data_IF_118814557463
#
_entry.id   IF_118814557463
#
_cell.length_a   1.000
_cell.length_b   1.000
_cell.length_c   1.000
_cell.angle_alpha   90.00
_cell.angle_beta   90.00
_cell.angle_gamma   90.00
#
_symmetry.space_group_name_H-M   'P 1'
#
loop_
_entity.id
_entity.type
_entity.pdbx_description
1 polymer ?
#
# COMPACT_ATOMS: atom_id res chain seq x y z
N UNK A 1 -4.86 -9.75 -3.61
CA UNK A 1 -4.95 -8.82 -2.85
C UNK A 1 -6.74 -9.07 -2.18
N UNK A 2 -6.25 -9.16 -1.26
CA UNK A 2 -7.96 -9.46 -0.55
C UNK A 2 -8.11 -8.11 0.54
N UNK A 3 -9.55 -7.58 0.69
CA UNK A 3 -10.34 -7.03 1.35
C UNK A 3 -10.56 -8.08 2.92
N UNK A 4 -10.86 -7.23 3.62
CA UNK A 4 -11.54 -7.67 5.04
C UNK A 4 -12.26 -7.32 5.46
N UNK A 5 -13.66 -7.49 6.41
CA UNK A 5 -14.12 -7.01 7.46
C UNK A 5 -13.89 -7.60 8.62
N UNK A 6 -13.93 -6.90 9.58
CA UNK A 6 -13.47 -7.41 10.72
C UNK A 6 -15.14 -8.19 11.30
N UNK A 7 -16.03 -8.49 10.71
CA UNK A 7 -17.27 -8.88 11.14
C UNK A 7 -17.92 -9.05 10.10
N UNK A 8 -18.46 -10.61 9.88
CA UNK A 8 -18.66 -11.29 8.68
C UNK A 8 -20.31 -11.16 8.86
N UNK A 9 -20.99 -10.79 10.00
CA UNK A 9 -22.28 -11.44 10.45
C UNK A 9 -22.80 -10.14 11.65
N UNK A 10 -23.81 -9.45 11.23
CA UNK A 10 -24.36 -9.43 12.40
C UNK A 10 -26.10 -9.17 13.12
N UNK A 11 -26.02 -9.39 14.05
CA UNK A 11 -27.29 -9.62 14.40
C UNK A 11 -28.12 -8.23 15.28
N UNK A 12 -28.47 -7.78 14.68
CA UNK A 12 -29.16 -6.24 15.63
C UNK A 12 -30.76 -6.07 15.36
N UNK A 13 -30.51 -5.38 16.39
CA UNK A 13 -32.20 -4.59 16.55
C UNK A 13 -32.52 -3.62 15.45
N UNK A 14 -33.76 -3.70 15.09
CA UNK A 14 -34.54 -2.32 14.28
C UNK A 14 -33.45 -0.61 14.46
N UNK A 15 -32.81 -0.32 13.47
CA UNK A 15 -32.44 0.76 13.59
C UNK A 15 -31.10 1.23 14.91
N UNK A 16 -31.07 0.28 15.07
CA UNK A 16 -29.51 -0.23 15.80
C UNK A 16 -28.21 0.31 14.48
N UNK A 17 -27.44 0.70 14.92
CA UNK A 17 -26.33 1.39 13.99
C UNK A 17 -25.42 0.30 14.12
N UNK A 18 -25.09 -0.23 12.88
CA UNK A 18 -24.17 -1.07 13.18
C UNK A 18 -22.78 -0.39 11.88
N UNK A 19 -21.82 -0.87 12.68
CA UNK A 19 -20.19 -0.40 12.12
C UNK A 19 -19.71 -1.54 11.67
N UNK A 20 -18.86 -1.45 10.57
CA UNK A 20 -18.33 -1.94 9.69
C UNK A 20 -16.70 -1.50 9.42
N UNK A 21 -15.78 -1.83 9.83
CA UNK A 21 -14.51 -1.46 9.19
C UNK A 21 -13.87 -2.72 8.35
N UNK A 22 -13.84 -1.95 7.13
CA UNK A 22 -12.98 -2.78 5.97
C UNK A 22 -11.31 -2.88 6.09
N UNK A 23 -10.51 -3.35 6.16
CA UNK A 23 -9.37 -3.59 5.82
C UNK A 23 -8.76 -4.18 5.16
N UNK A 24 -7.52 -3.83 4.39
CA UNK A 24 -6.57 -4.60 4.04
C UNK A 24 -5.79 -5.39 4.50
N UNK A 25 -5.36 -6.22 3.53
CA UNK A 25 -3.71 -7.28 4.18
C UNK A 25 -2.84 -6.38 2.97
N UNK A 26 -1.82 -5.90 3.63
CA UNK A 26 -0.89 -5.44 3.30
C UNK A 26 0.07 -6.35 1.67
N UNK A 27 -0.03 -5.83 0.66
CA UNK A 27 0.79 -6.29 -0.16
C UNK A 27 2.24 -6.06 0.18
N UNK A 28 2.96 -6.78 -0.61
CA UNK A 28 4.35 -6.24 -0.71
C UNK A 28 4.17 -5.62 -1.94
N UNK A 29 4.94 -4.67 -1.23
CA UNK A 29 5.50 -3.37 -2.43
C UNK A 29 7.02 -3.74 -2.91
N UNK A 30 6.67 -4.00 -4.64
CA UNK A 30 7.41 -4.78 -5.67
C UNK A 30 7.49 -3.34 -6.48
N UNK A 31 9.16 -4.22 -6.68
CA UNK A 31 10.05 -3.53 -7.86
C UNK A 31 10.31 -3.87 -8.90
N UNK A 32 10.53 -3.43 -9.98
CA UNK A 32 11.49 -3.67 -10.86
C UNK A 32 12.99 -3.57 -11.08
N UNK A 33 13.54 -4.72 -11.22
CA UNK A 33 15.00 -4.75 -10.57
C UNK A 33 15.94 -4.73 -12.56
N UNK A 34 16.82 -4.21 -12.78
CA UNK A 34 17.77 -4.11 -13.91
C UNK A 34 18.83 -4.78 -13.59
N UNK A 35 19.25 -5.26 -14.83
CA UNK A 35 20.66 -5.85 -14.30
C UNK A 35 21.99 -5.05 -14.88
N UNK A 36 21.91 -4.13 -15.17
CA UNK A 36 22.81 -3.08 -15.91
C UNK A 36 23.59 -3.19 -17.26
N UNK A 37 22.93 -4.35 -17.66
CA UNK A 37 23.45 -4.87 -19.12
C UNK A 37 22.71 -5.39 -20.30
N UNK A 38 21.14 -5.59 -19.92
CA UNK A 38 20.32 -5.48 -20.87
C UNK A 38 18.89 -5.36 -20.72
N UNK A 39 18.55 -5.54 -19.36
CA UNK A 39 17.06 -5.06 -19.01
C UNK A 39 16.54 -3.64 -19.17
N UNK A 40 15.30 -3.68 -19.58
CA UNK A 40 14.53 -2.26 -19.64
C UNK A 40 12.73 -2.82 -19.81
N UNK A 41 12.49 -1.64 -19.58
CA UNK A 41 10.97 -1.70 -20.44
C UNK A 41 10.86 -0.53 -20.94
N UNK A 42 9.92 -1.44 -22.04
CA UNK A 42 9.43 -0.01 -22.95
C UNK A 42 7.68 0.01 -22.46
N UNK A 43 7.45 1.57 -22.16
CA UNK A 43 5.89 1.99 -22.10
C UNK A 43 5.45 2.50 -23.99
N UNK A 44 4.85 1.47 -24.57
CA UNK A 44 4.17 1.86 -26.14
C UNK A 44 3.71 3.08 -26.04
N UNK A 45 3.84 4.01 -27.06
CA UNK A 45 3.24 5.55 -27.22
C UNK A 45 1.62 5.37 -27.05
N UNK A 46 1.42 6.46 -26.19
CA UNK A 46 0.14 6.55 -25.67
C UNK A 46 -0.36 8.17 -25.79
N UNK A 47 -1.47 8.62 -26.24
CA UNK A 47 -1.43 10.08 -26.26
C UNK A 47 -1.83 10.52 -25.05
N UNK A 48 -1.87 9.62 -23.80
CA UNK A 48 -1.94 10.20 -22.52
C UNK A 48 -0.65 10.83 -22.15
N UNK A 49 0.61 10.36 -22.84
CA UNK A 49 1.64 11.15 -22.29
C UNK A 49 2.39 11.75 -23.87
N UNK A 50 1.38 12.01 -24.62
CA UNK A 50 2.00 13.12 -26.34
C UNK A 50 1.94 14.67 -25.52
N UNK A 51 2.51 15.18 -24.99
CA UNK A 51 2.99 16.23 -23.57
C UNK A 51 2.33 17.77 -24.60
N UNK A 52 3.26 17.44 -25.73
CA UNK A 52 2.97 18.45 -26.90
C UNK A 52 4.07 19.91 -26.29
N UNK A 53 3.06 21.21 -26.27
CA UNK A 53 3.97 22.30 -25.81
C UNK A 53 3.39 22.64 -24.13
N UNK A 54 2.73 21.20 -23.73
CA UNK A 54 1.91 21.46 -22.32
C UNK A 54 2.70 21.76 -21.12
N UNK A 55 2.96 22.22 -19.85
CA UNK A 55 3.51 21.33 -18.26
C UNK A 55 3.45 20.37 -18.17
N UNK A 56 4.68 19.66 -17.91
CA UNK A 56 4.34 18.83 -17.32
C UNK A 56 5.37 17.63 -16.49
N UNK A 57 5.13 16.60 -15.68
CA UNK A 57 5.89 16.14 -14.43
C UNK A 57 5.98 14.58 -14.99
N UNK A 58 7.43 14.05 -14.08
CA UNK A 58 7.67 12.96 -14.45
C UNK A 58 8.23 12.70 -13.04
N UNK A 59 7.96 11.50 -12.48
CA UNK A 59 8.77 10.91 -10.84
C UNK A 59 8.33 10.18 -10.61
N UNK A 60 9.42 8.94 -10.66
CA UNK A 60 9.32 7.53 -10.21
C UNK A 60 10.37 7.58 -8.50
N UNK A 61 10.72 6.05 -8.16
CA UNK A 61 11.59 5.39 -7.22
C UNK A 61 12.25 4.95 -7.77
N UNK A 62 14.02 5.20 -7.80
CA UNK A 62 14.87 4.65 -7.90
C UNK A 62 15.93 4.27 -6.91
N UNK A 63 16.39 2.60 -7.04
CA UNK A 63 17.81 2.73 -6.46
C UNK A 63 19.04 2.11 -7.48
N UNK A 64 19.90 2.94 -7.32
CA UNK A 64 21.20 2.67 -7.88
C UNK A 64 22.39 2.02 -7.47
N UNK A 65 22.65 0.96 -7.61
CA UNK A 65 24.13 -0.18 -7.29
C UNK A 65 25.26 0.95 -7.94
N UNK A 66 26.19 1.10 -6.51
CA UNK A 66 27.25 1.69 -6.82
C UNK A 66 27.89 1.46 -8.24
N UNK A 67 27.73 2.44 -8.82
CA UNK A 67 28.50 1.87 -10.29
C UNK A 67 29.05 3.72 -11.02
N UNK A 68 30.11 3.29 -11.49
CA UNK A 68 30.11 4.49 -12.21
C UNK A 68 29.83 4.31 -13.66
N UNK A 69 29.66 5.80 -14.16
CA UNK A 69 28.95 5.16 -15.24
C UNK A 69 27.27 6.44 -15.55
N UNK A 70 27.72 6.75 -16.89
CA UNK A 70 26.19 7.23 -17.24
C UNK A 70 25.16 6.10 -17.47
N UNK A 71 24.11 6.18 -16.92
CA UNK A 71 22.92 5.48 -16.84
C UNK A 71 21.56 6.16 -16.91
N UNK A 72 20.65 5.95 -18.01
CA UNK A 72 19.54 6.25 -18.50
C UNK A 72 18.16 5.82 -17.12
N UNK A 73 18.00 6.36 -16.64
CA UNK A 73 16.94 6.11 -16.10
C UNK A 73 15.69 5.97 -16.91
N UNK A 74 14.97 6.85 -17.94
CA UNK A 74 13.63 7.03 -18.08
C UNK A 74 14.15 7.60 -19.25
N UNK A 75 13.74 7.38 -20.55
CA UNK A 75 13.76 8.04 -21.99
C UNK A 75 12.45 7.98 -22.83
N UNK A 76 12.16 9.33 -23.45
CA UNK A 76 10.77 9.86 -24.59
C UNK A 76 11.61 10.31 -25.73
N UNK A 77 12.45 9.39 -26.42
CA UNK A 77 13.15 10.58 -27.15
C UNK A 77 12.98 9.69 -28.93
N UNK A 78 12.85 10.36 -30.03
CA UNK A 78 13.05 9.86 -30.92
C UNK A 78 14.42 9.69 -31.71
N UNK A 79 14.33 8.94 -32.92
CA UNK A 79 15.95 8.89 -33.46
C UNK A 79 16.50 10.42 -33.97
N UNK A 80 15.66 11.18 -33.71
CA UNK A 80 16.08 12.86 -34.06
C UNK A 80 16.56 13.55 -32.82
N UNK A 81 16.05 12.50 -31.56
CA UNK A 81 16.55 13.14 -30.26
C UNK A 81 15.37 14.35 -29.32
N UNK A 82 14.33 14.01 -30.50
CA UNK A 82 13.04 15.04 -29.93
C UNK A 82 12.10 14.47 -28.59
N UNK A 83 12.18 14.90 -28.00
CA UNK A 83 11.44 14.04 -26.29
C UNK A 83 12.06 14.72 -25.57
N UNK A 84 12.15 14.24 -24.20
CA UNK A 84 13.25 14.05 -23.67
C UNK A 84 13.87 12.72 -22.62
N UNK A 85 14.73 13.05 -21.76
CA UNK A 85 15.61 12.11 -20.96
C UNK A 85 16.10 12.05 -19.68
N UNK A 86 16.15 11.39 -18.69
CA UNK A 86 16.51 11.66 -17.43
C UNK A 86 17.71 10.76 -17.01
N UNK A 87 18.79 10.62 -16.47
CA UNK A 87 19.48 9.99 -16.28
C UNK A 87 20.41 10.40 -14.96
N UNK A 88 21.54 9.11 -14.58
CA UNK A 88 21.74 9.70 -13.48
C UNK A 88 23.41 9.67 -14.15
N UNK A 89 24.43 10.77 -13.90
CA UNK A 89 26.18 10.93 -14.20
C UNK A 89 26.85 9.66 -13.25
N UNK A 90 28.19 10.59 -13.74
CA UNK A 90 29.42 9.44 -13.52
C UNK A 90 29.49 9.52 -12.11
N UNK A 91 28.93 10.79 -11.37
CA UNK A 91 29.25 11.01 -10.07
C UNK A 91 27.91 10.99 -9.33
N UNK A 92 26.85 10.01 -10.14
CA UNK A 92 25.49 9.77 -9.38
C UNK A 92 24.93 11.46 -9.68
N UNK A 93 24.45 12.09 -9.96
CA UNK A 93 23.61 13.20 -9.88
C UNK A 93 22.81 13.24 -11.14
N UNK A 94 21.69 13.58 -10.68
CA UNK A 94 20.69 13.34 -11.82
C UNK A 94 20.57 13.98 -12.99
N UNK A 95 20.40 13.83 -14.12
CA UNK A 95 19.98 15.29 -15.13
C UNK A 95 19.19 14.92 -15.99
N UNK A 96 18.51 15.91 -16.37
CA UNK A 96 17.38 16.31 -17.56
C UNK A 96 17.91 17.17 -18.71
N UNK A 97 17.11 16.42 -19.80
CA UNK A 97 17.46 17.31 -21.14
C UNK A 97 15.83 17.05 -21.99
N UNK A 98 15.95 18.01 -22.81
CA UNK A 98 14.86 17.86 -23.25
C UNK A 98 14.99 18.70 -25.03
N UNK A 99 14.45 18.02 -25.80
CA UNK A 99 14.49 18.91 -27.54
C UNK A 99 13.18 18.66 -28.04
N UNK A 100 13.01 19.68 -28.95
CA UNK A 100 11.58 20.44 -29.34
C UNK A 100 11.69 19.64 -31.21
N UNK A 101 11.04 19.43 -31.66
CA UNK A 101 10.87 19.43 -32.98
C UNK A 101 11.45 20.36 -34.20
N UNK A 102 11.65 21.64 -33.58
CA UNK A 102 12.98 22.17 -34.07
C UNK A 102 14.20 22.27 -33.79
N UNK A 103 14.18 20.97 -32.89
CA UNK A 103 15.65 20.94 -32.91
C UNK A 103 16.44 21.67 -31.53
N UNK A 104 15.54 22.95 -30.68
CA UNK A 104 16.23 23.23 -29.18
C UNK A 104 16.29 22.58 -28.76
N UNK A 105 17.38 22.56 -28.24
CA UNK A 105 17.94 21.54 -26.86
C UNK A 105 18.40 22.05 -26.23
N UNK A 106 18.13 21.82 -24.70
CA UNK A 106 18.35 22.02 -23.08
C UNK A 106 18.68 20.88 -22.35
N UNK A 107 19.83 21.49 -21.36
CA UNK A 107 20.10 20.11 -20.63
C UNK A 107 20.37 20.89 -19.23
N UNK A 108 20.00 19.98 -18.19
CA UNK A 108 20.13 20.66 -16.89
C UNK A 108 20.83 19.04 -16.08
N UNK A 109 21.84 19.39 -14.73
CA UNK A 109 22.53 18.29 -13.90
C UNK A 109 22.22 18.78 -12.59
N UNK A 110 21.92 18.29 -11.59
CA UNK A 110 22.04 18.42 -9.90
C UNK A 110 23.37 17.87 -9.74
N UNK A 111 23.73 18.48 -8.62
CA UNK A 111 24.92 18.81 -7.84
C UNK A 111 25.00 18.77 -6.13
N UNK A 112 23.83 18.26 -5.58
CA UNK A 112 23.47 18.55 -3.90
C UNK A 112 23.40 17.28 -3.51
N UNK A 113 22.26 16.31 -4.34
CA UNK A 113 22.28 14.92 -3.83
C UNK A 113 22.47 13.91 -4.97
N UNK A 114 23.66 13.15 -4.60
CA UNK A 114 24.14 11.95 -5.31
C UNK A 114 22.80 10.12 -4.96
N UNK A 115 22.32 9.76 -6.27
CA UNK A 115 21.67 8.93 -5.83
C UNK A 115 22.62 7.56 -6.55
N UNK A 116 23.22 7.33 -6.37
CA UNK A 116 23.94 5.76 -6.73
C UNK A 116 24.70 5.57 -5.21
N UNK A 117 23.91 5.30 -3.92
CA UNK A 117 24.59 4.88 -2.66
C UNK A 117 24.15 3.87 -2.37
N UNK A 118 23.15 2.99 -3.57
CA UNK A 118 22.36 2.02 -2.98
C UNK A 118 21.35 2.10 -2.06
N UNK A 119 20.79 3.04 -1.78
CA UNK A 119 19.30 3.30 -1.15
C UNK A 119 18.44 4.20 -2.36
N UNK A 120 17.15 3.63 -1.74
CA UNK A 120 15.91 4.67 -2.84
C UNK A 120 16.06 5.75 -2.49
N UNK A 121 16.05 6.39 -3.73
CA UNK A 121 15.84 7.98 -3.80
C UNK A 121 14.65 8.12 -4.68
N UNK A 122 13.91 9.31 -4.66
CA UNK A 122 12.43 9.67 -5.12
C UNK A 122 13.07 10.83 -6.08
N UNK A 123 13.02 10.63 -7.59
CA UNK A 123 13.32 11.51 -8.53
C UNK A 123 11.76 12.54 -8.97
N UNK A 124 11.86 13.20 -9.04
CA UNK A 124 10.88 14.15 -9.91
C UNK A 124 11.66 15.05 -10.80
N UNK A 125 11.20 15.15 -11.78
CA UNK A 125 11.08 16.45 -12.65
C UNK A 125 10.32 17.02 -12.99
N UNK A 126 9.84 18.21 -12.85
CA UNK A 126 8.42 19.56 -13.66
C UNK A 126 9.23 20.79 -14.07
N UNK A 127 8.31 20.50 -15.30
CA UNK A 127 8.90 21.33 -16.46
C UNK A 127 7.45 22.54 -16.81
N UNK A 128 7.25 23.78 -16.09
CA UNK A 128 6.50 24.93 -16.64
C UNK A 128 6.39 25.65 -17.90
N UNK A 129 6.08 24.99 -18.47
CA UNK A 129 5.78 25.50 -20.08
C UNK A 129 5.78 26.69 -20.04
N UNK A 130 5.12 27.36 -19.13
CA UNK A 130 4.27 28.80 -19.58
C UNK A 130 5.23 29.92 -18.82
N UNK A 131 6.10 29.05 -17.95
CA UNK A 131 7.24 30.07 -17.44
C UNK A 131 8.70 29.50 -18.23
N UNK A 132 8.73 28.59 -19.11
CA UNK A 132 10.01 28.31 -19.65
C UNK A 132 11.11 27.25 -18.25
N UNK A 133 10.64 26.96 -17.22
CA UNK A 133 11.24 26.50 -15.89
C UNK A 133 11.19 25.06 -15.88
N UNK A 134 12.57 24.28 -16.18
CA UNK A 134 12.41 22.99 -15.62
C UNK A 134 12.91 22.87 -14.07
N UNK A 135 12.45 21.81 -13.62
CA UNK A 135 13.12 22.17 -11.69
C UNK A 135 13.35 20.26 -11.89
N UNK A 136 14.30 20.04 -11.24
CA UNK A 136 14.54 18.99 -10.57
C UNK A 136 14.19 18.79 -9.25
N UNK A 137 13.84 17.86 -8.35
CA UNK A 137 13.79 17.50 -6.93
C UNK A 137 14.31 15.84 -6.70
N UNK A 138 14.95 15.59 -5.99
CA UNK A 138 15.24 14.34 -5.45
C UNK A 138 14.82 14.29 -4.27
N UNK A 139 14.31 13.29 -3.57
CA UNK A 139 13.44 13.00 -2.04
C UNK A 139 12.11 13.93 -1.47
N UNK A 140 12.12 15.00 -2.50
CA UNK A 140 11.16 15.83 -2.80
C UNK A 140 11.91 17.05 -2.07
N UNK A 141 13.04 17.26 -2.09
CA UNK A 141 13.87 18.30 -1.68
C UNK A 141 14.08 19.15 -3.33
N UNK A 142 14.03 20.20 -3.18
CA UNK A 142 15.05 21.34 -4.51
C UNK A 142 16.45 20.77 -4.86
N UNK A 143 16.41 20.62 -5.84
CA UNK A 143 17.92 19.82 -6.53
C UNK A 143 18.33 21.48 -7.14
N UNK A 144 17.76 21.33 -8.89
CA UNK A 144 18.53 22.38 -9.30
C UNK A 144 17.23 22.85 -10.12
N UNK A 145 17.29 24.36 -10.97
CA UNK A 145 16.72 24.51 -11.64
C UNK A 145 16.83 25.25 -12.77
N UNK A 146 16.42 25.26 -14.16
CA UNK A 146 16.73 26.18 -14.91
C UNK A 146 15.90 26.45 -16.22
N UNK A 147 16.29 27.34 -16.73
CA UNK A 147 14.91 28.05 -17.75
C UNK A 147 15.44 27.43 -19.00
N UNK A 148 14.60 26.28 -19.73
CA UNK A 148 14.69 25.79 -20.69
C UNK A 148 13.81 26.06 -21.56
N UNK A 149 14.66 26.81 -22.59
CA UNK A 149 14.56 27.49 -24.14
C UNK A 149 13.69 26.57 -25.15
N UNK A 150 13.45 25.34 -24.93
CA UNK A 150 12.93 24.81 -25.59
C UNK A 150 11.15 24.40 -25.61
N UNK A 151 11.02 25.81 -26.64
CA UNK A 151 9.64 25.79 -26.72
C UNK A 151 8.53 25.46 -27.92
N UNK A 152 9.29 24.71 -28.51
CA UNK A 152 7.87 23.35 -29.45
C UNK A 152 7.63 21.97 -28.94
N UNK A 153 7.12 21.35 -30.21
CA UNK A 153 6.20 20.60 -29.64
C UNK A 153 7.59 19.19 -29.33
N UNK A 154 7.49 18.65 -28.03
CA UNK A 154 8.32 17.08 -27.82
C UNK A 154 7.95 16.17 -27.89
N UNK A 155 6.50 15.88 -28.51
CA UNK A 155 6.17 15.08 -28.58
C UNK A 155 6.35 13.94 -30.13
N UNK A 156 6.42 12.84 -29.85
CA UNK A 156 6.38 11.91 -31.17
C UNK A 156 5.90 10.40 -30.85
N UNK A 157 6.14 9.56 -31.84
CA UNK A 157 5.16 8.28 -31.82
C UNK A 157 6.42 7.71 -31.38
N UNK A 158 7.27 7.19 -30.29
CA UNK A 158 8.19 6.37 -29.75
C UNK A 158 8.33 6.18 -28.48
N UNK A 159 8.05 5.06 -28.29
CA UNK A 159 7.78 4.89 -26.60
C UNK A 159 8.74 5.04 -26.03
N UNK A 160 8.44 5.04 -24.69
CA UNK A 160 9.03 5.58 -23.44
C UNK A 160 10.09 4.12 -22.76
N UNK A 161 11.28 4.52 -22.42
CA UNK A 161 12.14 3.45 -22.02
C UNK A 161 12.15 3.96 -20.61
N UNK A 162 12.13 2.62 -20.34
CA UNK A 162 12.82 2.69 -18.70
C UNK A 162 13.68 1.60 -18.05
N UNK A 163 14.99 2.35 -17.41
CA UNK A 163 16.15 1.60 -17.50
C UNK A 163 17.46 1.52 -18.53
N UNK A 164 17.04 2.64 -19.67
CA UNK A 164 17.59 1.68 -21.10
C UNK A 164 17.54 3.62 -21.72
N UNK A 165 18.62 3.74 -22.06
CA UNK A 165 18.92 4.88 -23.12
C UNK A 165 20.24 4.90 -24.01
N UNK A 166 20.08 5.29 -25.08
CA UNK A 166 21.43 5.52 -26.35
C UNK A 166 22.19 6.61 -25.95
N UNK A 167 23.36 7.61 -25.71
CA UNK A 167 23.58 8.60 -26.10
C UNK A 167 23.66 9.06 -26.98
N UNK A 168 23.57 10.54 -27.08
CA UNK A 168 23.07 10.92 -28.64
C UNK A 168 24.57 11.74 -29.28
N UNK A 169 25.38 11.83 -28.18
CA UNK A 169 26.96 11.93 -28.56
C UNK A 169 27.77 11.14 -28.49
N UNK A 170 27.28 9.75 -28.30
CA UNK A 170 28.65 9.03 -28.57
C UNK A 170 27.75 7.84 -28.92
N UNK A 171 26.84 7.23 -29.16
CA UNK A 171 25.74 6.32 -29.45
C UNK A 171 26.25 4.98 -28.71
N UNK A 172 26.59 5.14 -27.92
CA UNK A 172 26.52 3.88 -26.97
C UNK A 172 25.13 3.56 -25.83
N UNK A 173 24.59 2.80 -25.54
CA UNK A 173 24.09 2.14 -25.27
C UNK A 173 24.34 2.12 -23.69
N UNK A 174 23.46 2.48 -22.62
CA UNK A 174 23.70 1.96 -21.26
C UNK A 174 22.38 1.56 -20.71
N UNK A 175 22.39 1.12 -19.63
CA UNK A 175 21.72 0.25 -18.97
C UNK A 175 21.21 0.78 -17.54
N UNK A 176 20.52 0.26 -16.68
CA UNK A 176 20.31 0.70 -15.64
C UNK A 176 21.25 -0.45 -14.30
N UNK A 177 21.66 -0.23 -13.61
CA UNK A 177 22.02 -1.50 -12.48
C UNK A 177 21.21 -0.89 -11.31
N UNK A 178 19.96 -1.38 -10.71
CA UNK A 178 19.37 -1.21 -9.86
C UNK A 178 18.08 -1.53 -10.01
N UNK A 179 16.99 -0.88 -8.83
CA UNK A 179 15.73 -0.86 -8.93
C UNK A 179 15.07 0.46 -9.44
N UNK A 180 13.66 0.24 -9.78
CA UNK A 180 12.21 0.97 -10.21
C UNK A 180 11.10 1.27 -9.79
N UNK A 181 10.30 2.20 -9.04
CA UNK A 181 9.02 1.70 -8.49
C UNK A 181 8.21 3.17 -8.57
N UNK A 182 7.04 2.87 -9.07
CA UNK A 182 6.24 4.54 -9.09
C UNK A 182 6.44 4.93 -9.89
N UNK A 183 6.53 4.77 -11.08
CA UNK A 183 6.73 5.32 -12.48
C UNK A 183 5.28 6.28 -12.77
N UNK A 184 5.77 7.98 -12.52
CA UNK A 184 4.38 8.64 -12.91
C UNK A 184 4.56 9.83 -14.08
N UNK A 185 3.50 10.04 -15.08
CA UNK A 185 3.50 11.14 -15.36
C UNK A 185 2.32 12.01 -15.73
N UNK A 186 2.42 13.06 -15.35
CA UNK A 186 1.82 14.12 -15.11
C UNK A 186 1.60 15.00 -16.29
N UNK A 187 0.17 15.22 -16.90
CA UNK A 187 0.09 16.71 -17.41
C UNK A 187 -0.10 17.73 -17.06
N UNK A 188 0.60 18.11 -16.02
CA UNK A 188 0.69 19.27 -15.18
C UNK A 188 2.32 19.04 -14.64
N UNK A 189 2.68 20.97 -14.15
CA UNK A 189 3.54 21.18 -13.20
C UNK A 189 3.11 20.54 -11.93
N UNK A 190 4.21 19.32 -11.30
CA UNK A 190 3.70 19.15 -9.96
C UNK A 190 4.43 20.45 -8.66
N UNK A 191 3.80 20.34 -7.76
CA UNK A 191 4.32 21.69 -6.89
C UNK A 191 5.59 20.93 -6.06
N UNK A 192 6.36 21.42 -5.51
CA UNK A 192 6.92 20.67 -4.47
C UNK A 192 6.09 20.15 -3.30
N UNK A 193 5.31 20.81 -2.70
CA UNK A 193 4.33 20.51 -1.80
C UNK A 193 3.65 19.11 -2.18
N UNK A 194 3.20 19.26 -3.73
CA UNK A 194 2.62 17.36 -4.74
C UNK A 194 3.44 16.67 -4.01
N UNK A 195 4.60 16.80 -4.59
CA UNK A 195 5.44 15.62 -4.61
C UNK A 195 6.01 15.44 -3.36
N UNK A 196 5.96 16.26 -2.18
CA UNK A 196 6.61 15.74 -1.22
C UNK A 196 5.25 15.23 -0.25
N UNK A 197 3.81 15.51 -0.45
CA UNK A 197 2.81 15.11 0.22
C UNK A 197 2.36 13.02 -0.28
N UNK A 198 2.61 12.98 -1.89
CA UNK A 198 2.13 11.85 -2.58
C UNK A 198 3.66 10.71 -3.00
N UNK A 199 4.67 11.44 -2.82
CA UNK A 199 6.00 10.61 -3.54
C UNK A 199 6.16 9.16 -2.67
N UNK A 200 5.33 9.08 -1.29
CA UNK A 200 5.43 8.12 -0.62
C UNK A 200 4.08 7.18 -0.26
N UNK A 201 2.97 7.35 -1.83
CA UNK A 201 1.91 7.40 -1.52
C UNK A 201 1.27 6.83 -2.73
N UNK A 202 0.88 5.28 -2.67
CA UNK A 202 0.34 4.72 -3.63
C UNK A 202 -1.07 5.78 -4.35
N UNK A 203 -1.06 6.28 -5.46
CA UNK A 203 -2.16 6.73 -5.74
C UNK A 203 -3.17 6.05 -6.37
N UNK A 204 -4.46 6.31 -5.80
CA UNK A 204 -5.37 5.86 -6.87
C UNK A 204 -5.86 6.78 -7.80
N UNK A 205 -5.54 6.85 -9.17
CA UNK A 205 -5.58 7.23 -10.57
C UNK A 205 -6.89 8.07 -10.78
N UNK A 206 -8.26 7.17 -10.30
CA UNK A 206 -9.45 8.10 -10.37
C UNK A 206 -9.43 9.55 -9.30
N UNK A 207 -8.21 9.76 -8.67
CA UNK A 207 -8.50 10.84 -7.69
C UNK A 207 -7.95 12.07 -8.34
N UNK A 208 -7.35 11.46 -9.50
CA UNK A 208 -6.00 12.48 -10.33
C UNK A 208 -6.04 12.45 -11.88
N UNK A 209 -6.89 13.94 -12.20
CA UNK A 209 -7.19 14.27 -13.54
C UNK A 209 -6.08 14.38 -14.35
N UNK A 210 -5.20 15.00 -13.99
CA UNK A 210 -3.71 15.13 -14.98
C UNK A 210 -2.35 13.90 -14.30
N UNK A 211 -3.15 13.05 -13.75
CA UNK A 211 -1.94 11.68 -13.45
C UNK A 211 -2.32 10.84 -15.55
N UNK A 212 -1.24 10.93 -16.58
CA UNK A 212 -1.33 10.44 -17.62
C UNK A 212 -0.67 8.94 -17.73
N UNK A 213 0.00 8.67 -16.47
CA UNK A 213 0.39 7.14 -16.93
C UNK A 213 1.15 7.07 -14.92
N UNK A 214 0.59 5.99 -14.47
CA UNK A 214 1.29 5.33 -13.27
C UNK A 214 1.58 3.71 -12.85
N UNK A 215 2.54 3.34 -13.05
CA UNK A 215 3.04 2.05 -13.11
C UNK A 215 3.64 1.66 -11.91
N UNK A 216 2.99 1.07 -10.74
CA UNK A 216 3.35 1.12 -9.65
C UNK A 216 4.29 -0.23 -9.25
N UNK A 217 4.68 -0.94 -10.15
CA UNK A 217 4.74 -2.78 -10.59
C UNK A 217 4.48 -3.56 -8.95
N UNK A 218 3.46 -3.22 -8.49
CA UNK A 218 2.89 -4.68 -7.45
C UNK A 218 2.05 -5.24 -7.94
N UNK A 219 1.77 -6.01 -9.33
CA UNK A 219 1.04 -6.44 -9.85
C UNK A 219 2.29 -7.77 -10.14
N UNK A 220 2.08 -9.21 -9.52
CA UNK A 220 2.72 -10.32 -10.26
C UNK A 220 2.69 -10.32 -11.67
N UNK A 221 2.78 -10.12 -12.90
CA UNK A 221 3.01 -10.15 -14.00
C UNK A 221 1.95 -10.79 -14.76
N UNK A 222 1.05 -10.28 -14.91
CA UNK A 222 -0.02 -11.14 -15.97
C UNK A 222 0.89 -11.47 -17.42
N UNK A 223 -0.03 -12.75 -17.59
CA UNK A 223 0.80 -13.11 -18.77
C UNK A 223 0.95 -11.87 -20.40
N UNK A 224 0.21 -10.49 -19.94
CA UNK A 224 0.10 -9.58 -21.00
C UNK A 224 1.20 -8.67 -20.99
N UNK A 225 1.44 -8.58 -19.77
CA UNK A 225 3.01 -7.54 -19.48
C UNK A 225 2.29 -6.27 -18.25
N UNK A 226 2.89 -5.59 -17.85
CA UNK A 226 2.50 -4.89 -16.73
C UNK A 226 1.61 -3.82 -17.32
N UNK A 227 0.49 -3.02 -16.63
CA UNK A 227 -0.34 -2.41 -17.08
C UNK A 227 -0.14 -0.88 -16.37
N UNK A 228 -0.25 -0.43 -16.91
CA UNK A 228 -0.73 1.59 -15.59
C UNK A 228 -2.22 1.21 -15.65
N UNK A 229 -2.04 2.06 -14.40
CA UNK A 229 -3.47 2.22 -13.58
C UNK A 229 -4.22 3.58 -14.05
N UNK A 230 -3.50 4.63 -14.66
CA UNK A 230 -4.02 5.98 -15.05
C UNK A 230 -4.72 5.38 -16.44
N UNK A 231 -4.13 5.27 -17.49
CA UNK A 231 -4.36 4.90 -18.52
C UNK A 231 -4.78 3.51 -19.39
N UNK A 232 -4.65 2.64 -18.59
CA UNK A 232 -4.71 1.18 -19.12
C UNK A 232 -3.76 0.54 -20.07
N UNK A 233 -2.39 1.49 -20.03
CA UNK A 233 -1.46 1.04 -21.26
C UNK A 233 -0.62 0.09 -20.35
N UNK A 234 -0.40 -1.32 -21.48
CA UNK A 234 0.17 -2.35 -21.08
C UNK A 234 1.50 -1.99 -21.56
N UNK A 235 2.40 -2.44 -20.79
CA UNK A 235 4.16 -2.39 -21.07
C UNK A 235 4.31 -4.14 -21.27
N UNK A 236 4.46 -4.65 -22.68
CA UNK A 236 4.69 -6.11 -22.92
C UNK A 236 5.90 -6.47 -22.11
N UNK A 237 5.87 -7.76 -21.62
CA UNK A 237 7.02 -8.35 -21.64
C UNK A 237 7.73 -9.41 -22.48
N UNK A 238 8.74 -8.51 -22.53
CA UNK A 238 9.62 -8.80 -23.80
C UNK A 238 11.07 -9.81 -23.51
N UNK A 239 11.76 -10.07 -24.29
CA UNK A 239 12.76 -10.99 -23.48
C UNK A 239 13.75 -10.52 -22.84
N UNK A 240 14.09 -9.21 -22.79
CA UNK A 240 14.77 -8.67 -21.85
C UNK A 240 13.88 -7.42 -20.16
N UNK A 241 13.34 -7.94 -20.50
CA UNK A 241 12.09 -7.40 -19.27
C UNK A 241 12.77 -7.90 -18.34
N UNK A 242 12.91 -6.86 -17.27
CA UNK A 242 13.56 -6.84 -15.86
C UNK A 242 12.33 -7.83 -15.19
N UNK A 243 13.55 -8.06 -13.79
CA UNK A 243 12.79 -8.84 -12.93
C UNK A 243 12.01 -8.14 -11.44
N UNK A 244 10.87 -9.00 -11.31
CA UNK A 244 10.59 -8.08 -9.86
C UNK A 244 11.05 -8.92 -8.58
N UNK A 245 11.58 -7.54 -7.63
CA UNK A 245 11.89 -7.83 -6.85
C UNK A 245 10.29 -7.62 -5.62
N UNK A 246 9.99 -9.09 -5.25
CA UNK A 246 9.16 -9.08 -4.23
C UNK A 246 9.72 -8.28 -2.80
N UNK A 247 8.83 -7.39 -2.33
CA UNK A 247 9.07 -6.55 -1.13
C UNK A 247 10.53 -5.90 -1.39
N UNK A 248 11.11 -5.73 -2.70
CA UNK A 248 12.16 -4.74 -2.60
C UNK A 248 11.52 -3.12 -2.59
N UNK A 249 10.64 -2.66 -3.32
CA UNK A 249 10.08 -1.87 -3.50
C UNK A 249 10.33 -0.22 -2.38
N UNK A 250 10.55 0.79 -2.26
CA UNK A 250 10.57 1.75 -0.98
C UNK A 250 9.05 1.98 -0.48
N UNK A 251 9.70 2.28 0.94
CA UNK A 251 8.37 2.50 1.85
C UNK A 251 7.19 3.06 1.51
N UNK A 252 5.56 2.55 1.06
CA UNK A 252 4.63 3.61 0.51
C UNK A 252 3.59 3.32 1.43
N UNK A 253 3.01 4.57 1.22
CA UNK A 253 1.58 3.83 1.93
C UNK A 253 0.30 4.12 1.48
N UNK A 254 -0.26 2.87 1.20
CA UNK A 254 -1.47 2.49 0.57
C UNK A 254 -2.83 2.89 0.76
N UNK A 255 -3.21 4.41 -0.07
CA UNK A 255 -4.58 4.99 -0.23
C UNK A 255 -5.75 4.19 -0.66
N UNK A 256 -6.38 3.38 -0.32
CA UNK A 256 -7.52 2.36 -1.10
C UNK A 256 -9.28 3.15 -1.02
N UNK A 257 -9.42 3.36 -2.05
CA UNK A 257 -10.66 3.83 -2.16
C UNK A 257 -11.66 2.70 -1.53
N UNK A 258 -12.36 2.62 -0.36
CA UNK A 258 -13.57 1.88 -0.47
C UNK A 258 -14.91 2.46 -0.55
N UNK A 259 -15.45 1.48 -1.40
CA UNK A 259 -16.90 2.08 -1.73
C UNK A 259 -18.07 0.85 -0.81
N UNK A 260 -19.05 0.83 -0.40
CA UNK A 260 -20.25 0.14 0.01
C UNK A 260 -21.44 -0.39 -0.50
N UNK A 261 -21.80 -0.70 -0.81
CA UNK A 261 -23.30 -0.96 -1.34
C UNK A 261 -24.12 -1.87 -0.76
N UNK A 262 -24.97 -0.71 -0.21
CA UNK A 262 -26.49 -2.88 0.42
C UNK A 262 -26.97 -3.12 -0.73
N UNK A 263 -28.24 -3.91 -0.33
CA UNK A 263 -28.86 -4.68 -1.43
C UNK A 263 -30.01 -3.75 -1.80
N UNK A 264 -30.26 -2.70 -1.51
CA UNK A 264 -31.37 -0.97 -1.76
C UNK A 264 -30.53 -0.45 -2.64
N UNK A 265 -29.01 -1.07 -2.68
CA UNK A 265 -28.97 0.17 -3.77
C UNK A 265 -28.13 1.66 -2.87
N UNK A 266 -27.79 1.41 -2.09
CA UNK A 266 -27.35 2.81 -1.15
C UNK A 266 -26.12 2.52 -1.09
N UNK A 267 -25.07 3.53 -1.43
CA UNK A 267 -23.18 3.30 -1.80
C UNK A 267 -22.93 4.79 -0.55
N UNK A 268 -21.82 4.30 0.51
CA UNK A 268 -20.48 4.91 1.28
C UNK A 268 -19.77 4.73 1.07
N UNK A 269 -18.85 5.65 0.68
CA UNK A 269 -17.33 5.71 0.82
C UNK A 269 -16.54 5.61 2.06
N UNK A 270 -15.24 5.13 2.06
CA UNK A 270 -14.34 5.04 3.20
C UNK A 270 -14.50 3.97 3.52
N UNK A 271 -13.26 3.57 4.74
CA UNK A 271 -13.06 2.21 5.38
C UNK A 271 -13.97 2.15 5.93
N UNK A 272 -14.61 3.16 6.92
CA UNK A 272 -15.72 2.30 7.87
C UNK A 272 -17.12 2.50 6.83
N UNK A 273 -18.15 1.51 7.38
CA UNK A 273 -19.63 1.41 6.79
C UNK A 273 -20.45 1.44 8.15
N UNK A 274 -21.10 3.06 8.40
CA UNK A 274 -22.10 3.33 9.24
C UNK A 274 -23.48 3.36 9.00
N UNK A 275 -24.67 2.07 9.29
CA UNK A 275 -26.16 2.46 9.00
C UNK A 275 -26.81 2.05 10.31
N UNK A 276 -27.93 2.50 10.30
CA UNK A 276 -28.99 1.87 10.72
C UNK A 276 -30.20 0.93 10.00
N UNK A 277 -30.56 -0.58 10.11
CA UNK A 277 -31.37 -1.26 9.29
C UNK A 277 -32.44 -1.50 10.04
N UNK A 278 -33.38 -1.19 9.24
CA UNK A 278 -34.53 -1.72 9.53
C UNK A 278 -35.68 -2.94 8.48
N UNK A 279 -34.70 -3.69 8.30
CA UNK A 279 -35.11 -5.06 7.68
C UNK A 279 -33.57 -6.05 7.29
N UNK A 280 -33.46 -7.07 7.23
CA UNK A 280 -32.17 -8.04 6.58
C UNK A 280 -31.61 -7.15 5.49
N UNK A 281 -30.70 -6.95 5.49
CA UNK A 281 -29.68 -6.49 4.01
C UNK A 281 -28.11 -7.14 3.96
N UNK A 282 -27.68 -7.36 2.84
CA UNK A 282 -26.22 -7.86 2.86
C UNK A 282 -25.51 -6.36 2.17
N UNK A 283 -24.41 -6.21 2.85
CA UNK A 283 -23.51 -5.01 2.73
C UNK A 283 -22.20 -5.20 2.41
N UNK A 284 -21.80 -5.17 0.69
CA UNK A 284 -20.74 -5.61 -0.18
C UNK A 284 -19.80 -4.23 -0.34
N UNK A 285 -18.36 -4.59 0.23
CA UNK A 285 -17.57 -3.68 0.28
C UNK A 285 -16.77 -3.93 -1.06
N UNK A 286 -16.39 -3.17 -1.82
CA UNK A 286 -15.33 -3.19 -3.11
C UNK A 286 -13.60 -2.07 -2.16
N UNK A 287 -12.52 -2.97 -2.19
CA UNK A 287 -11.92 -1.78 -2.11
C UNK A 287 -11.16 -1.98 -3.11
N UNK A 288 -10.85 -0.33 -4.49
CA UNK A 288 -10.62 -0.67 -5.92
C UNK A 288 -8.87 0.03 -5.58
N UNK A 289 -8.08 -0.66 -5.93
CA UNK A 289 -6.96 0.14 -6.43
C UNK A 289 -6.49 -0.46 -7.85
N UNK A 290 -6.40 0.44 -9.12
CA UNK A 290 -6.14 0.21 -10.43
C UNK A 290 -7.51 -0.52 -10.90
N UNK A 291 -7.36 -1.27 -11.75
CA UNK A 291 -8.23 -2.15 -12.20
C UNK A 291 -8.72 -3.32 -11.51
N UNK A 292 -8.02 -3.36 -10.39
CA UNK A 292 -8.30 -5.26 -9.31
C UNK A 292 -9.49 -4.10 -8.44
N UNK A 293 -10.53 -5.10 -8.40
CA UNK A 293 -11.49 -4.45 -7.52
C UNK A 293 -11.24 -5.88 -6.56
N UNK A 294 -11.26 -5.92 -5.22
CA UNK A 294 -11.16 -6.88 -4.25
C UNK A 294 -12.80 -6.61 -3.26
N UNK A 295 -13.66 -7.64 -3.61
CA UNK A 295 -15.29 -7.38 -2.69
C UNK A 295 -15.21 -8.46 -1.57
N UNK A 296 -15.61 -7.78 -0.47
CA UNK A 296 -15.92 -8.69 0.47
C UNK A 296 -17.10 -8.26 1.14
N UNK A 297 -18.07 -9.72 1.76
CA UNK A 297 -19.72 -9.52 2.09
C UNK A 297 -20.18 -9.24 3.77
N UNK A 298 -21.12 -8.57 3.99
CA UNK A 298 -21.22 -8.55 5.11
C UNK A 298 -22.71 -9.06 5.40
N UNK A 299 -23.40 -9.63 5.91
CA UNK A 299 -24.65 -10.10 6.26
C UNK A 299 -25.14 -9.50 7.65
N UNK A 300 -26.07 -8.75 7.34
CA UNK A 300 -27.15 -8.24 8.51
C UNK A 300 -28.38 -8.71 8.65
N UNK A 301 -28.24 -9.62 9.37
CA UNK A 301 -29.68 -10.22 10.10
C UNK A 301 -30.96 -9.21 11.28
N UNK A 302 -32.12 -9.06 10.95
CA UNK A 302 -32.48 -8.29 11.89
C UNK A 302 -33.23 -9.29 13.09
N UNK A 303 -32.82 -9.07 14.51
CA UNK A 303 -33.30 -10.04 15.57
C UNK A 303 -35.49 -9.04 16.01
N UNK A 304 -35.44 -10.41 16.42
CA UNK A 304 -36.97 -10.15 16.95
C UNK A 304 -36.69 -9.64 18.46
N UNK A 305 -36.78 -8.49 18.31
CA UNK A 305 -36.03 -7.69 19.48
C UNK A 305 -36.70 -7.63 20.80
N UNK A 306 -37.96 -7.65 20.53
CA UNK A 306 -39.30 -8.04 22.04
C UNK A 306 -38.80 -9.35 22.13
N UNK A 307 -38.18 -10.03 21.72
CA UNK A 307 -37.99 -11.45 22.11
C UNK A 307 -36.13 -11.73 22.73
N UNK A 308 -35.31 -10.66 22.03
CA UNK A 308 -34.02 -10.70 22.80
C UNK A 308 -33.61 -10.61 24.38
N UNK A 309 -32.90 -12.14 24.75
CA UNK A 309 -33.02 -11.94 26.15
C UNK A 309 -32.33 -10.84 26.67
N UNK A 310 -32.57 -9.98 27.96
CA UNK A 310 -31.66 -9.17 27.97
C UNK A 310 -30.42 -8.64 28.29
N UNK A 311 -29.54 -8.09 27.45
CA UNK A 311 -28.13 -8.14 27.67
C UNK A 311 -27.37 -8.77 29.18
N UNK A 312 -28.32 -8.42 29.93
CA UNK A 312 -27.30 -9.38 31.41
C UNK A 312 -28.08 -11.09 31.17
N UNK A 313 -29.05 -11.24 30.27
CA UNK A 313 -29.66 -12.94 30.28
C UNK A 313 -28.35 -13.24 29.04
N UNK A 314 -27.83 -13.27 28.24
CA UNK A 314 -27.01 -13.34 27.01
C UNK A 314 -25.94 -13.76 27.76
N UNK A 315 -25.50 -15.21 27.45
CA UNK A 315 -24.37 -16.00 27.66
C UNK A 315 -23.01 -14.66 27.40
N UNK A 316 -22.12 -14.20 28.15
CA UNK A 316 -20.97 -13.81 27.33
C UNK A 316 -19.90 -13.49 28.58
N UNK A 317 -19.04 -13.89 28.09
CA UNK A 317 -17.22 -14.51 28.65
C UNK A 317 -16.40 -13.69 27.98
N UNK A 318 -15.30 -12.44 28.56
CA UNK A 318 -14.91 -11.58 28.53
C UNK A 318 -13.57 -12.20 29.01
N UNK A 319 -12.55 -12.44 28.60
CA UNK A 319 -10.79 -12.74 28.77
C UNK A 319 -10.55 -11.75 28.46
N UNK A 320 -9.10 -11.09 29.43
CA UNK A 320 -8.03 -10.05 28.94
C UNK A 320 -7.29 -10.62 27.69
N UNK A 321 -6.80 -9.61 27.30
CA UNK A 321 -5.67 -10.09 26.27
C UNK A 321 -4.36 -10.16 26.53
N UNK A 322 -3.92 -9.42 27.81
CA UNK A 322 -2.94 -9.19 28.58
C UNK A 322 -3.08 -9.12 29.60
N UNK A 323 -1.90 -9.39 30.97
CA UNK A 323 -2.11 -9.54 32.80
C UNK A 323 -0.24 -9.21 33.06
N UNK A 324 -0.61 -8.64 34.06
CA UNK A 324 1.06 -8.15 33.78
C UNK A 324 0.79 -8.07 36.28
N UNK A 325 1.42 -9.63 36.22
CA UNK A 325 1.86 -10.20 37.76
C UNK A 325 2.96 -9.20 38.34
N UNK A 326 2.67 -8.05 38.89
CA UNK A 326 3.96 -7.08 39.20
C UNK A 326 3.92 -6.98 40.73
N UNK A 327 2.72 -7.31 41.18
CA UNK A 327 2.05 -6.27 42.64
C UNK A 327 1.93 -5.40 42.83
N UNK A 328 1.08 -4.26 41.68
CA UNK A 328 0.34 -3.60 41.70
C UNK A 328 -0.89 -3.48 42.12
N UNK A 329 -1.28 -4.43 42.34
CA UNK A 329 -2.81 -4.71 42.26
C UNK A 329 -3.32 -4.33 41.00
N UNK A 330 -2.74 -4.33 39.74
CA UNK A 330 -4.24 -3.98 38.90
C UNK A 330 -3.52 -5.15 37.43
N UNK A 331 -3.83 -5.58 37.28
CA UNK A 331 -4.14 -6.62 36.10
C UNK A 331 -2.87 -7.78 36.49
N UNK A 332 -3.00 -8.01 37.89
CA UNK A 332 -1.89 -9.18 38.57
C UNK A 332 -2.41 -10.62 38.18
N UNK A 333 -3.43 -10.65 38.14
CA UNK A 333 -4.50 -12.23 37.46
C UNK A 333 -5.16 -12.09 36.21
N UNK A 334 -4.79 -13.13 35.39
CA UNK A 334 -5.47 -13.37 34.40
C UNK A 334 -6.61 -13.69 34.81
N UNK A 335 -7.80 -13.30 34.94
CA UNK A 335 -9.02 -13.18 35.60
C UNK A 335 -10.54 -12.83 34.25
N UNK A 336 -11.15 -13.87 34.06
CA UNK A 336 -12.03 -14.11 32.43
C UNK A 336 -13.33 -13.55 33.71
N UNK A 337 -14.45 -12.54 33.16
CA UNK A 337 -15.46 -12.33 33.23
C UNK A 337 -16.89 -12.48 32.86
N UNK A 338 -17.90 -13.16 33.42
CA UNK A 338 -19.19 -13.28 32.24
C UNK A 338 -20.30 -12.95 33.37
N UNK A 339 -21.28 -13.17 32.38
CA UNK A 339 -22.64 -13.24 32.78
C UNK A 339 -23.45 -14.09 32.40
N UNK A 340 -24.69 -14.74 32.69
CA UNK A 340 -25.88 -15.52 32.14
C UNK A 340 -25.22 -17.08 31.85
N UNK A 341 -24.19 -16.73 32.93
CA UNK A 341 -24.19 -18.62 32.83
C UNK A 341 -23.69 -19.55 33.57
N UNK A 342 -24.23 -21.08 33.58
CA UNK A 342 -24.59 -21.49 34.92
C UNK A 342 -23.56 -22.56 34.96
N UNK A 343 -22.38 -22.54 34.28
CA UNK A 343 -20.88 -23.46 34.46
C UNK A 343 -19.93 -22.39 33.92
N UNK A 344 -18.86 -22.86 34.51
CA UNK A 344 -17.69 -22.00 33.61
C UNK A 344 -16.11 -23.13 34.50
N UNK A 345 -15.31 -22.87 33.52
CA UNK A 345 -14.52 -24.05 33.62
C UNK A 345 -13.34 -23.34 32.81
N UNK A 346 -11.80 -22.60 33.26
CA UNK A 346 -10.78 -22.64 32.55
C UNK A 346 -9.72 -23.34 32.76
N UNK A 347 -9.24 -23.36 31.47
CA UNK A 347 -7.60 -24.09 31.22
C UNK A 347 -6.54 -23.21 31.06
N UNK A 348 -5.49 -22.82 31.64
CA UNK A 348 -4.29 -22.38 30.67
C UNK A 348 -3.29 -22.92 30.28
N UNK A 349 -2.78 -23.67 29.03
CA UNK A 349 -1.63 -24.15 28.53
C UNK A 349 -0.82 -22.74 27.83
N UNK A 350 1.07 -23.73 28.46
CA UNK A 350 1.94 -23.04 27.69
C UNK A 350 2.13 -23.36 26.62
N UNK A 351 2.93 -22.85 25.57
CA UNK A 351 3.09 -23.07 23.91
C UNK A 351 3.65 -24.77 23.27
N UNK A 352 3.86 -25.63 24.78
CA UNK A 352 3.85 -27.12 24.50
C UNK A 352 2.55 -27.76 24.99
N UNK A 353 1.63 -26.82 25.17
CA UNK A 353 0.31 -27.75 25.71
C UNK A 353 0.11 -28.33 27.12
N UNK A 354 1.53 -27.47 27.67
CA UNK A 354 0.90 -28.05 29.54
C UNK A 354 -0.33 -27.63 29.64
N UNK A 355 -1.15 -27.94 30.71
CA UNK A 355 -1.71 -27.36 31.47
C UNK A 355 -0.93 -26.78 32.93
N UNK A 356 -0.93 -25.26 32.69
CA UNK A 356 -0.46 -24.73 33.80
C UNK A 356 -1.43 -23.80 35.14
N UNK A 357 -2.54 -24.18 34.72
CA UNK A 357 -3.74 -23.72 35.55
C UNK A 357 -4.85 -24.24 35.39
N UNK A 358 -5.78 -24.58 36.44
CA UNK A 358 -7.31 -24.64 35.78
C UNK A 358 -8.18 -24.74 37.22
N UNK A 359 -9.16 -23.87 36.84
CA UNK A 359 -10.40 -23.30 38.10
C UNK A 359 -11.53 -24.00 37.66
N UNK A 360 -12.83 -24.07 38.11
CA UNK A 360 -14.08 -24.31 37.88
C UNK A 360 -15.01 -23.09 38.91
N UNK A 361 -14.11 -22.28 39.51
CA UNK A 361 -14.62 -21.28 39.75
C UNK A 361 -14.44 -19.53 39.02
N UNK A 362 -15.71 -18.70 38.43
CA UNK A 362 -14.99 -17.60 37.97
C UNK A 362 -13.91 -16.58 38.48
N UNK A 363 -14.32 -16.81 39.27
CA UNK A 363 -13.40 -15.61 40.92
C UNK A 363 -12.10 -15.91 41.03
N UNK A 364 -11.49 -17.06 40.31
CA UNK A 364 -10.60 -17.41 41.03
C UNK A 364 -9.72 -17.20 39.42
N UNK A 365 -8.54 -16.44 38.99
CA UNK A 365 -7.93 -16.47 38.38
C UNK A 365 -6.73 -16.68 38.57
N UNK A 366 -5.98 -16.76 37.52
CA UNK A 366 -4.20 -16.83 37.29
C UNK A 366 -3.24 -16.29 37.31
N UNK A 367 -2.27 -15.99 38.80
CA UNK A 367 -1.70 -15.31 38.89
C UNK A 367 0.25 -15.23 38.35
N UNK A 368 0.02 -16.12 36.95
CA UNK A 368 1.29 -16.31 36.53
C UNK A 368 2.40 -17.47 36.86
N UNK A 369 1.84 -18.15 37.74
CA UNK A 369 2.88 -18.96 38.61
C UNK A 369 2.22 -20.94 37.69
N UNK A 370 3.24 -21.52 38.42
CA UNK A 370 3.14 -22.85 37.96
C UNK A 370 4.29 -23.39 39.22
N UNK A 371 3.40 -24.82 40.12
CA UNK A 371 4.08 -25.04 40.75
C UNK A 371 5.21 -23.86 42.10
N UNK A 372 4.45 -23.08 42.33
CA UNK A 372 5.23 -21.77 43.39
C UNK A 372 6.40 -21.20 42.70
N UNK A 373 6.52 -21.28 41.16
CA UNK A 373 7.81 -20.54 40.26
C UNK A 373 6.68 -19.65 39.55
N UNK A 374 7.51 -18.41 39.03
CA UNK A 374 7.25 -17.84 38.09
C UNK A 374 6.97 -18.17 37.09
N UNK A 375 5.79 -18.40 35.89
CA UNK A 375 6.23 -18.39 34.71
C UNK A 375 6.87 -17.18 33.65
N UNK A 376 7.39 -17.86 32.53
CA UNK A 376 8.57 -16.96 31.87
C UNK A 376 7.12 -16.02 31.17
N UNK A 377 7.21 -14.33 31.04
CA UNK A 377 7.31 -13.53 30.14
C UNK A 377 7.01 -14.49 28.95
N UNK A 378 4.96 -14.27 27.70
CA UNK A 378 5.26 -14.45 26.40
C UNK A 378 4.01 -15.01 26.05
N UNK A 379 3.39 -15.51 25.77
CA UNK A 379 2.05 -15.97 24.97
C UNK A 379 1.60 -17.27 25.34
N UNK A 380 0.14 -17.09 25.74
CA UNK A 380 -0.68 -18.38 26.72
C UNK A 380 -1.51 -18.16 26.14
N UNK A 381 -2.47 -19.48 26.24
CA UNK A 381 -3.59 -19.73 25.31
C UNK A 381 -4.68 -19.88 27.03
N UNK A 382 -5.66 -19.69 26.71
CA UNK A 382 -7.30 -19.77 27.78
C UNK A 382 -8.03 -20.82 27.14
N UNK A 383 -8.67 -21.85 27.32
CA UNK A 383 -9.20 -22.84 27.15
C UNK A 383 -10.49 -22.43 28.22
N UNK A 384 -11.65 -22.32 27.55
CA UNK A 384 -12.46 -20.93 28.49
C UNK A 384 -14.13 -22.41 28.28
N UNK A 385 -14.83 -23.19 28.97
CA UNK A 385 -15.81 -24.01 28.86
C UNK A 385 -16.60 -23.30 29.74
N UNK A 386 -17.99 -23.27 29.21
CA UNK A 386 -19.14 -22.42 29.86
C UNK A 386 -20.55 -22.83 28.86
N UNK A 387 -21.63 -22.88 29.89
CA UNK A 387 -22.67 -23.39 29.54
C UNK A 387 -23.97 -21.95 30.11
N UNK A 388 -24.72 -21.81 28.93
CA UNK A 388 -25.87 -20.62 29.20
C UNK A 388 -26.87 -21.01 30.30
N UNK A 389 -28.11 -20.19 30.27
CA UNK A 389 -29.25 -20.24 31.42
C UNK A 389 -29.67 -21.09 30.33
N UNK A 390 -30.12 -21.49 29.12
CA UNK A 390 -30.52 -22.76 28.54
C UNK A 390 -29.77 -23.44 28.58
N UNK A 391 -28.48 -24.24 28.93
CA UNK A 391 -28.04 -25.56 29.24
C UNK A 391 -26.81 -25.33 28.11
N UNK A 392 -26.91 -24.62 26.72
CA UNK A 392 -26.01 -24.93 25.97
C UNK A 392 -24.34 -24.91 26.43
N UNK A 393 -23.87 -25.69 25.59
CA UNK A 393 -22.45 -25.89 26.34
C UNK A 393 -21.25 -24.97 25.04
N UNK A 394 -20.57 -24.70 25.01
CA UNK A 394 -19.50 -23.24 24.57
C UNK A 394 -18.16 -23.68 25.04
N UNK A 395 -17.04 -23.96 24.06
CA UNK A 395 -16.20 -23.86 24.25
C UNK A 395 -14.90 -22.34 23.53
N UNK A 396 -14.26 -21.80 24.41
CA UNK A 396 -13.79 -20.35 23.80
C UNK A 396 -12.10 -20.26 24.06
N UNK A 397 -11.28 -20.05 23.05
CA UNK A 397 -9.78 -20.50 23.05
C UNK A 397 -9.35 -18.74 22.95
N UNK A 398 -8.55 -18.28 23.90
CA UNK A 398 -7.83 -16.78 24.12
C UNK A 398 -6.83 -17.08 23.86
N UNK A 399 -6.13 -16.34 23.26
CA UNK A 399 -4.72 -16.29 23.10
C UNK A 399 -4.22 -14.84 24.01
N UNK A 400 -3.50 -14.58 25.00
CA UNK A 400 -3.06 -13.92 25.59
C UNK A 400 -1.52 -13.84 26.20
N UNK A 401 -0.92 -12.54 26.23
CA UNK A 401 0.27 -12.35 27.08
C UNK A 401 0.15 -11.99 28.59
N UNK A 402 1.27 -12.55 29.15
CA UNK A 402 1.92 -12.02 30.40
C UNK A 402 3.21 -11.45 29.95
N UNK A 403 3.26 -10.48 30.93
CA UNK A 403 4.37 -9.03 31.08
C UNK A 403 4.42 -9.01 32.37
N UNK A 404 5.60 -8.82 32.84
CA UNK A 404 6.19 -8.00 33.78
C UNK A 404 6.67 -7.12 34.00
#
# INVERSE_FOLDING_TARGET
MTVTVDQDDFLVCPDEIVEVVAARSTTSNNSLQFDGSSDYLEIPNNAAFNIGTTSFSVEFWVLVNTTSGLEYLSVYRNATGQGWAIWKDNSGNVGFAARDVAGAYELMTGNITEIDDGNWHHVAVTWNRGKTTATLYIDGGFETSKNFGVGGDISHTGDITMGYGVSPTSGNATYLNGEMDEFRIWNEERTSGDIQTYMSTHLNPASFSTLATNFDFNELTDADGWEDCAAGIIAPNGTTTPSVNTMGGPSMTFNFAYNWTNTSGNTQSGSIYQKGFSRDDTVVVEAGYCKYLCTDTVYIALAECDTLPDPRDVAAVFAPTAFTPNGDSRNDVYLVKANAITYFEMQIYNRDGNILFHSKDINTGWNGTFNDKSCYEGVYIAQIMYRDVDGLEFIKYEQFTLMR
#
